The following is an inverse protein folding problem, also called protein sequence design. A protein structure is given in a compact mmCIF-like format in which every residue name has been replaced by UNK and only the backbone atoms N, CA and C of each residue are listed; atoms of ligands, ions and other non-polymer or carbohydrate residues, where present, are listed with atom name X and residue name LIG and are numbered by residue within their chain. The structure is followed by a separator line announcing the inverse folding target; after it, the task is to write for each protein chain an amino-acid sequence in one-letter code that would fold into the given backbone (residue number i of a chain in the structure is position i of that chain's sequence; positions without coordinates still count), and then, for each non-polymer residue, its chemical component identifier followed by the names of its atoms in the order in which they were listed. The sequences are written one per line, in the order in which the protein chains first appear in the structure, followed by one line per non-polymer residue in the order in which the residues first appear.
data_IF_224963916695
#
_entry.id   IF_224963916695
#
_cell.length_a   1.000
_cell.length_b   1.000
_cell.length_c   1.000
_cell.angle_alpha   90.00
_cell.angle_beta   90.00
_cell.angle_gamma   90.00
#
_symmetry.space_group_name_H-M   'P 1'
#
loop_
_entity.id
_entity.type
_entity.pdbx_description
1 polymer ?
#
# COMPACT_ATOMS: atom_id res chain seq x y z
N UNK A 1 -40.07 5.49 -54.66
CA UNK A 1 -39.89 3.98 -53.94
C UNK A 1 -39.39 4.36 -52.72
N UNK A 2 -39.80 3.92 -51.57
CA UNK A 2 -39.37 3.96 -50.21
C UNK A 2 -37.87 3.03 -49.86
N UNK A 3 -37.07 3.26 -49.06
CA UNK A 3 -36.24 2.24 -48.05
C UNK A 3 -35.18 0.97 -48.67
N UNK A 4 -34.75 1.20 -47.62
CA UNK A 4 -33.55 1.09 -46.71
C UNK A 4 -32.33 0.63 -46.67
N UNK A 5 -31.58 1.41 -45.44
CA UNK A 5 -29.83 0.88 -45.67
C UNK A 5 -29.22 2.05 -45.01
N UNK A 6 -29.18 2.17 -43.66
CA UNK A 6 -28.91 3.36 -42.73
C UNK A 6 -27.48 2.58 -42.38
N UNK A 7 -26.58 3.21 -41.54
CA UNK A 7 -25.79 3.25 -40.51
C UNK A 7 -25.13 4.65 -40.11
N UNK A 8 -25.34 5.61 -39.62
CA UNK A 8 -24.91 6.91 -38.79
C UNK A 8 -23.67 6.04 -38.40
N UNK A 9 -22.62 6.99 -37.96
CA UNK A 9 -22.11 7.39 -36.41
C UNK A 9 -20.96 8.17 -36.91
N UNK A 10 -21.16 9.78 -36.53
CA UNK A 10 -20.10 10.82 -35.91
C UNK A 10 -18.75 10.70 -35.92
N UNK A 11 -18.38 12.25 -36.31
CA UNK A 11 -16.92 12.34 -35.89
C UNK A 11 -16.39 12.22 -34.73
N UNK A 12 -14.98 11.10 -34.69
CA UNK A 12 -14.45 11.17 -33.00
C UNK A 12 -13.86 12.21 -32.67
N UNK A 13 -14.24 13.26 -32.09
CA UNK A 13 -13.84 14.07 -31.42
C UNK A 13 -13.34 13.87 -29.73
N UNK A 14 -12.30 12.88 -29.72
CA UNK A 14 -11.87 12.77 -27.74
C UNK A 14 -10.62 13.17 -27.80
N UNK A 15 -10.17 14.30 -26.97
CA UNK A 15 -9.06 14.37 -26.16
C UNK A 15 -8.52 12.80 -25.79
N UNK A 16 -6.74 13.08 -26.17
CA UNK A 16 -6.12 12.55 -25.49
C UNK A 16 -4.98 13.63 -25.01
N UNK A 17 -5.24 13.72 -23.73
CA UNK A 17 -4.61 14.48 -22.81
C UNK A 17 -3.23 14.64 -22.83
N UNK A 18 -2.49 15.73 -22.69
CA UNK A 18 -1.21 15.56 -22.29
C UNK A 18 -1.06 14.92 -21.05
N UNK A 19 -0.09 13.43 -21.49
CA UNK A 19 0.43 13.06 -20.66
C UNK A 19 1.29 13.57 -19.95
N UNK A 20 1.10 14.48 -18.48
CA UNK A 20 2.19 14.60 -17.94
C UNK A 20 3.54 14.11 -17.95
N UNK A 21 4.49 13.54 -18.96
CA UNK A 21 5.85 13.33 -19.35
C UNK A 21 6.32 13.23 -18.02
N UNK A 22 5.80 12.58 -17.34
CA UNK A 22 7.02 12.57 -16.03
C UNK A 22 8.32 12.07 -16.34
N UNK A 23 8.88 14.14 -16.11
CA UNK A 23 10.47 13.91 -16.91
C UNK A 23 11.07 12.73 -15.33
N UNK A 24 11.54 12.47 -15.57
CA UNK A 24 12.49 11.18 -15.19
C UNK A 24 13.76 12.22 -14.50
N UNK A 25 13.54 12.56 -13.59
CA UNK A 25 15.08 13.20 -12.62
C UNK A 25 15.00 12.94 -10.95
N UNK A 26 13.87 11.71 -10.61
CA UNK A 26 14.42 11.70 -9.13
C UNK A 26 14.25 9.94 -9.42
N UNK A 27 14.72 9.14 -10.00
CA UNK A 27 14.23 8.10 -9.04
C UNK A 27 14.25 8.03 -7.75
N UNK A 28 12.65 7.90 -7.34
CA UNK A 28 12.12 7.62 -6.71
C UNK A 28 11.91 6.16 -6.32
N UNK A 29 12.96 6.10 -5.12
CA UNK A 29 13.17 4.50 -4.32
C UNK A 29 12.20 3.89 -3.77
N UNK A 30 11.07 4.11 -3.89
CA UNK A 30 9.41 3.76 -3.88
C UNK A 30 8.89 4.06 -4.56
N UNK A 31 8.30 2.93 -5.60
CA UNK A 31 7.28 2.75 -6.30
C UNK A 31 6.58 2.75 -6.04
N UNK A 32 5.14 2.84 -6.73
CA UNK A 32 3.48 2.79 -6.59
C UNK A 32 3.11 2.46 -7.67
N UNK A 33 2.83 0.82 -7.64
CA UNK A 33 1.84 0.40 -9.03
C UNK A 33 0.57 1.21 -9.03
N UNK A 34 0.07 0.81 -10.50
CA UNK A 34 -1.57 1.48 -10.57
C UNK A 34 -2.62 1.30 -9.58
N UNK A 35 -3.19 1.79 -8.99
CA UNK A 35 -4.13 1.93 -7.96
C UNK A 35 -3.99 2.09 -6.25
N UNK A 36 -2.42 1.78 -6.30
CA UNK A 36 -1.66 2.41 -5.01
C UNK A 36 -1.15 3.58 -4.75
N UNK A 37 -1.32 4.82 -5.70
CA UNK A 37 -0.86 6.12 -5.61
C UNK A 37 -1.53 6.63 -4.97
N UNK A 38 -2.78 6.25 -4.31
CA UNK A 38 -3.90 7.18 -2.98
C UNK A 38 -2.92 7.08 -1.68
N UNK A 39 -2.12 5.93 -1.19
CA UNK A 39 -1.36 6.13 -0.14
C UNK A 39 -0.60 6.89 -0.07
N UNK A 40 0.00 7.81 -0.54
CA UNK A 40 1.00 9.01 -0.48
C UNK A 40 -0.22 10.19 0.21
N UNK A 41 -1.08 9.98 0.17
CA UNK A 41 -1.94 11.43 0.38
C UNK A 41 -3.09 10.35 0.86
N UNK A 42 -3.07 9.15 1.68
CA UNK A 42 -4.09 9.14 2.77
C UNK A 42 -3.94 10.27 3.89
N UNK A 43 -5.81 10.83 4.13
CA UNK A 43 -5.89 11.52 5.33
C UNK A 43 -7.32 11.09 5.60
N UNK A 44 -7.39 11.76 7.11
CA UNK A 44 -8.40 11.69 7.71
C UNK A 44 -9.38 12.69 7.76
N UNK A 45 -10.57 12.50 8.07
CA UNK A 45 -11.78 13.33 7.81
C UNK A 45 -11.62 15.06 7.89
N UNK A 46 -10.79 15.57 8.86
CA UNK A 46 -9.99 16.90 9.26
C UNK A 46 -8.53 16.97 7.95
N UNK A 47 -8.74 16.53 7.18
CA UNK A 47 -7.43 16.19 5.63
C UNK A 47 -6.03 16.24 6.22
N UNK A 48 -6.17 15.93 7.34
CA UNK A 48 -4.55 15.49 7.60
C UNK A 48 -3.97 14.58 7.29
N UNK A 49 -2.95 14.16 6.90
CA UNK A 49 -2.50 13.17 6.62
C UNK A 49 -2.44 11.45 7.31
N UNK A 50 -2.27 10.90 7.64
CA UNK A 50 -1.68 9.64 8.13
C UNK A 50 -0.08 9.15 8.62
N UNK A 51 0.21 9.54 9.96
CA UNK A 51 1.62 9.97 10.13
C UNK A 51 2.01 8.62 9.89
N UNK A 52 1.68 7.12 9.99
CA UNK A 52 1.65 5.86 10.33
C UNK A 52 2.65 5.32 8.94
N UNK A 53 1.42 5.62 8.03
CA UNK A 53 1.90 5.26 6.43
C UNK A 53 3.23 6.40 6.09
N UNK A 54 2.55 7.57 5.98
CA UNK A 54 4.06 8.86 5.84
C UNK A 54 5.56 8.26 6.41
N UNK A 55 5.26 8.20 7.35
CA UNK A 55 6.70 7.78 7.79
C UNK A 55 6.85 6.37 7.72
N UNK A 56 6.53 5.60 7.29
CA UNK A 56 6.46 3.97 6.68
C UNK A 56 7.29 4.24 5.16
N UNK A 57 6.52 5.05 4.69
CA UNK A 57 7.00 5.45 2.83
C UNK A 57 8.13 6.38 3.04
N UNK A 58 8.80 7.19 3.99
CA UNK A 58 9.34 8.09 4.41
C UNK A 58 10.75 7.48 4.41
N UNK A 59 10.49 6.20 5.48
CA UNK A 59 11.34 5.65 6.12
C UNK A 59 12.41 4.40 5.04
N UNK A 60 11.54 3.74 4.16
CA UNK A 60 11.74 2.69 2.98
C UNK A 60 12.02 3.64 2.37
N UNK A 61 11.97 4.63 1.82
CA UNK A 61 12.82 5.55 0.67
C UNK A 61 14.33 5.36 1.11
N UNK A 62 14.29 6.36 2.70
CA UNK A 62 15.49 6.44 3.17
C UNK A 62 16.39 5.26 3.10
N UNK A 63 16.10 3.77 2.92
CA UNK A 63 16.79 2.87 3.00
C UNK A 63 17.56 2.66 1.50
N UNK A 64 16.03 2.44 1.06
CA UNK A 64 16.01 2.02 -0.81
C UNK A 64 16.80 3.19 -1.39
N UNK A 65 17.24 4.53 -0.95
CA UNK A 65 18.15 5.02 -1.68
C UNK A 65 19.45 4.86 -1.20
N UNK A 66 19.84 4.65 0.12
CA UNK A 66 21.30 4.26 0.59
C UNK A 66 21.28 2.61 -0.25
N UNK A 67 20.91 1.81 -0.64
CA UNK A 67 21.34 0.65 -0.62
C UNK A 67 21.22 0.80 -2.39
N UNK A 68 20.54 1.16 -3.12
CA UNK A 68 20.26 1.31 -4.30
C UNK A 68 19.23 0.46 -5.19
N UNK A 69 18.55 -0.16 -4.24
CA UNK A 69 17.32 -1.06 -4.77
C UNK A 69 15.61 -0.71 -4.15
N UNK A 70 14.90 -0.63 -5.15
CA UNK A 70 13.97 0.01 -5.10
C UNK A 70 12.82 -1.29 -4.76
N UNK A 71 11.47 -0.72 -3.51
CA UNK A 71 10.61 -1.15 -2.69
C UNK A 71 9.30 -1.18 -3.81
N UNK A 72 8.21 -2.11 -4.14
CA UNK A 72 7.77 -1.89 -5.05
C UNK A 72 5.92 -2.37 -4.54
N UNK A 73 5.30 -1.01 -4.34
CA UNK A 73 4.29 -1.42 -3.92
C UNK A 73 2.57 -1.45 -4.63
N UNK A 74 2.27 -2.73 -4.77
CA UNK A 74 1.01 -3.21 -5.79
C UNK A 74 -0.27 -3.52 -5.75
N UNK A 75 -0.85 -3.75 -5.86
CA UNK A 75 -2.54 -4.26 -5.62
C UNK A 75 -2.57 -5.35 -6.45
N UNK A 76 -2.41 -6.79 -5.38
CA UNK A 76 -2.59 -8.27 -6.14
C UNK A 76 -3.73 -8.82 -5.96
N UNK A 77 -4.70 -9.46 -6.19
CA UNK A 77 -6.74 -9.22 -5.98
C UNK A 77 -6.29 -10.70 -4.98
N UNK A 78 -5.40 -11.24 -4.86
CA UNK A 78 -5.24 -12.49 -3.92
C UNK A 78 -5.59 -12.31 -2.58
N UNK A 79 -3.94 -11.96 -2.01
CA UNK A 79 -3.96 -11.72 -0.57
C UNK A 79 -2.90 -10.02 -0.13
N UNK A 80 -2.68 -9.71 0.89
CA UNK A 80 -1.94 -8.77 1.43
C UNK A 80 -0.82 -9.65 1.87
N UNK A 81 0.06 -9.24 1.83
CA UNK A 81 1.70 -9.55 2.35
C UNK A 81 2.81 -8.75 1.62
N UNK A 82 3.66 -8.71 2.61
CA UNK A 82 4.97 -8.20 2.02
C UNK A 82 6.43 -9.37 1.36
N UNK A 83 6.44 -9.47 0.02
CA UNK A 83 7.84 -9.96 -0.11
C UNK A 83 8.98 -9.42 0.21
N UNK A 84 9.66 -10.09 1.02
CA UNK A 84 11.10 -10.08 1.49
C UNK A 84 11.77 -10.16 -0.05
N UNK A 85 12.10 -10.93 -0.79
CA UNK A 85 12.81 -11.59 -1.96
C UNK A 85 12.54 -10.60 -3.31
N UNK A 86 11.61 -10.31 -3.61
CA UNK A 86 10.87 -9.24 -4.21
C UNK A 86 11.04 -7.57 -4.11
N UNK A 87 11.00 -7.11 -2.57
CA UNK A 87 10.64 -5.72 -2.17
C UNK A 87 9.73 -5.62 -2.27
N UNK A 88 8.21 -6.52 -2.58
CA UNK A 88 7.22 -5.74 -3.06
C UNK A 88 6.29 -6.15 -1.92
N UNK A 89 5.56 -5.23 -1.45
CA UNK A 89 4.12 -4.77 -1.09
C UNK A 89 3.18 -5.52 -1.93
N UNK A 90 2.00 -6.42 -1.32
CA UNK A 90 1.33 -6.43 -2.44
C UNK A 90 -0.31 -6.21 -1.35
N UNK A 91 -1.02 -6.08 -2.05
CA UNK A 91 -2.43 -5.11 -1.71
C UNK A 91 -3.36 -5.96 -2.42
N UNK A 92 -4.72 -6.46 -1.42
CA UNK A 92 -6.03 -6.79 -2.09
C UNK A 92 -6.46 -5.98 -3.15
N UNK A 93 -6.73 -6.41 -4.27
CA UNK A 93 -7.78 -5.97 -5.34
C UNK A 93 -9.11 -5.18 -4.03
N UNK A 94 -9.37 -3.87 -5.07
CA UNK A 94 -10.76 -3.23 -4.30
C UNK A 94 -10.59 -2.66 -2.84
N UNK A 95 -9.56 -3.06 -2.09
CA UNK A 95 -9.43 -2.48 -0.63
C UNK A 95 -8.03 -1.08 -1.02
N UNK A 96 -8.18 -0.01 -1.42
CA UNK A 96 -7.49 0.87 -0.36
C UNK A 96 -7.03 0.77 0.67
N UNK A 97 -7.94 0.24 1.23
CA UNK A 97 -7.51 0.28 3.13
C UNK A 97 -6.31 0.37 3.10
N UNK A 98 -6.32 1.89 3.80
CA UNK A 98 -5.00 2.55 4.40
C UNK A 98 -4.73 1.74 5.74
N UNK A 99 -5.58 0.92 6.42
CA UNK A 99 -5.25 0.23 7.72
C UNK A 99 -4.39 -1.02 7.48
N UNK A 100 -5.04 -2.32 6.27
CA UNK A 100 -4.13 -3.24 6.07
C UNK A 100 -3.04 -2.64 5.00
N UNK A 101 -2.25 -1.53 4.28
CA UNK A 101 -1.56 -0.68 4.14
C UNK A 101 -0.27 -0.38 4.63
N UNK A 102 -0.91 0.02 6.00
CA UNK A 102 0.13 0.13 6.95
C UNK A 102 0.36 -0.65 7.52
N UNK A 103 0.10 -2.14 7.58
CA UNK A 103 0.56 -3.51 8.12
C UNK A 103 1.70 -3.67 7.29
N UNK A 104 1.72 -3.70 6.44
CA UNK A 104 2.52 -4.66 5.40
C UNK A 104 3.32 -3.73 4.92
N UNK A 105 3.20 -2.54 4.88
CA UNK A 105 4.29 -0.93 5.30
C UNK A 105 5.24 -1.09 6.11
N UNK A 106 4.62 -1.56 7.29
CA UNK A 106 5.68 -1.73 8.62
C UNK A 106 6.05 -2.93 8.17
N UNK A 107 6.11 -4.36 7.94
CA UNK A 107 6.81 -5.52 7.29
C UNK A 107 8.20 -4.98 6.50
N UNK A 108 7.45 -4.07 5.32
CA UNK A 108 8.54 -3.41 4.47
C UNK A 108 9.82 -2.65 5.31
N UNK A 109 9.34 -1.89 6.08
CA UNK A 109 10.09 -0.07 6.39
C UNK A 109 10.88 -1.59 7.72
N UNK A 110 10.29 -2.77 8.26
CA UNK A 110 11.41 -3.10 9.61
C UNK A 110 12.15 -4.48 8.47
N UNK A 111 11.83 -5.05 7.69
CA UNK A 111 13.54 -5.59 6.87
C UNK A 111 13.89 -4.54 6.25
N UNK A 112 13.67 -3.62 5.56
CA UNK A 112 14.59 -2.53 5.37
C UNK A 112 15.65 -2.08 6.58
N UNK A 113 14.89 -1.90 7.51
CA UNK A 113 15.71 -1.17 8.72
C UNK A 113 16.46 -2.24 9.10
N UNK A 114 16.32 -3.50 9.47
CA UNK A 114 16.45 -3.90 10.66
C UNK A 114 17.73 -5.23 10.03
N UNK A 115 19.43 -4.40 10.54
CA UNK A 115 20.31 -5.98 10.22
C UNK A 115 19.91 -7.33 10.79
N UNK A 116 19.11 -7.53 11.58
CA UNK A 116 18.66 -8.56 12.19
C UNK A 116 17.46 -9.12 12.46
N UNK A 117 16.50 -9.86 11.74
CA UNK A 117 14.57 -9.55 11.89
C UNK A 117 14.77 -10.05 13.18
N UNK A 118 13.82 -9.55 14.13
CA UNK A 118 13.62 -10.18 15.24
C UNK A 118 12.56 -11.09 15.27
N UNK A 119 12.28 -11.72 16.27
CA UNK A 119 10.93 -12.80 15.88
C UNK A 119 9.77 -12.44 15.16
N UNK A 120 8.94 -13.21 13.89
CA UNK A 120 7.75 -13.02 13.68
C UNK A 120 6.65 -12.69 14.56
N UNK A 121 6.71 -12.81 16.22
CA UNK A 121 5.78 -12.23 16.84
C UNK A 121 5.83 -10.40 16.88
N UNK A 122 6.85 -10.18 17.26
CA UNK A 122 7.54 -8.91 17.36
C UNK A 122 7.42 -8.27 15.86
N UNK A 123 7.37 -8.84 14.90
CA UNK A 123 7.10 -8.02 13.69
C UNK A 123 5.66 -7.90 13.51
N UNK A 124 4.79 -9.28 14.33
CA UNK A 124 3.80 -9.23 13.47
C UNK A 124 2.78 -7.75 14.48
N UNK A 125 3.79 -7.94 15.72
CA UNK A 125 2.94 -7.08 16.68
C UNK A 125 3.33 -5.63 16.48
N UNK A 126 4.17 -5.08 15.98
CA UNK A 126 4.77 -3.75 15.14
C UNK A 126 3.74 -3.69 14.28
N UNK A 127 3.47 -4.48 13.27
CA UNK A 127 2.75 -4.46 12.16
C UNK A 127 1.03 -3.83 12.37
N UNK A 128 0.58 -5.00 13.63
CA UNK A 128 -0.77 -4.55 13.80
C UNK A 128 -1.06 -3.05 14.97
N UNK A 129 0.06 -2.64 15.60
CA UNK A 129 0.29 -1.58 16.29
C UNK A 129 0.12 -0.31 15.25
N UNK A 130 0.89 -1.05 14.03
CA UNK A 130 0.46 0.49 12.58
C UNK A 130 -0.49 0.53 12.27
N UNK A 131 -1.35 -0.81 11.91
CA UNK A 131 -2.51 -1.01 11.45
C UNK A 131 -3.62 -0.28 12.28
N UNK A 132 -3.43 -0.20 13.68
CA UNK A 132 -4.52 0.08 14.95
C UNK A 132 -4.20 1.93 14.61
N UNK A 133 -2.93 2.15 14.72
CA UNK A 133 -2.65 3.31 14.61
C UNK A 133 -3.35 4.26 13.42
N UNK A 134 -3.23 3.60 12.47
CA UNK A 134 -3.60 4.20 11.30
C UNK A 134 -5.25 4.47 11.24
N UNK A 135 -5.65 2.71 11.59
CA UNK A 135 -7.78 3.04 12.00
C UNK A 135 -7.66 4.31 12.98
N UNK A 136 -7.61 4.50 13.50
CA UNK A 136 -7.50 5.33 14.83
C UNK A 136 -7.51 7.08 14.38
N UNK A 137 -6.39 7.36 13.18
CA UNK A 137 -5.77 8.20 12.93
C UNK A 137 -6.95 8.64 11.99
N UNK A 138 -7.51 7.52 10.96
CA UNK A 138 -8.83 8.11 10.03
C UNK A 138 -9.95 7.81 10.70
N UNK A 139 -10.47 7.42 11.78
CA UNK A 139 -11.51 7.10 12.17
C UNK A 139 -12.42 6.25 11.69
N UNK A 140 -11.69 5.09 11.41
CA UNK A 140 -12.26 3.70 10.21
C UNK A 140 -12.25 2.90 11.82
N UNK A 141 -13.33 1.85 11.41
CA UNK A 141 -13.26 0.66 12.37
C UNK A 141 -12.11 -0.61 12.15
N UNK A 142 -11.13 -0.64 12.91
CA UNK A 142 -10.33 -1.71 12.63
C UNK A 142 -10.82 -2.91 12.93
N UNK A 143 -11.04 -3.43 11.39
CA UNK A 143 -12.20 -4.88 11.37
C UNK A 143 -12.24 -5.68 12.39
N UNK A 144 -11.62 -5.61 13.49
CA UNK A 144 -10.39 -6.91 14.02
C UNK A 144 -11.33 -6.38 15.29
N UNK A 145 -12.31 -6.72 16.12
CA UNK A 145 -13.14 -6.87 17.20
C UNK A 145 -12.20 -7.13 18.55
N UNK A 146 -11.85 -5.96 18.64
CA UNK A 146 -11.71 -5.68 20.47
C UNK A 146 -10.07 -6.35 20.70
N UNK A 147 -9.51 -6.66 19.57
CA UNK A 147 -8.12 -7.75 20.39
C UNK A 147 -7.01 -6.19 20.17
N UNK A 148 -6.01 -6.71 21.38
CA UNK A 148 -4.57 -5.82 21.59
C UNK A 148 -4.00 -6.36 20.06
N UNK A 149 -2.94 -5.44 19.52
CA UNK A 149 -1.55 -5.71 19.14
C UNK A 149 -0.83 -7.18 19.00
N UNK A 150 -0.99 -7.17 20.77
CA UNK A 150 0.03 -8.34 21.14
C UNK A 150 -0.59 -9.73 20.85
N UNK A 151 -2.47 -9.61 21.09
CA UNK A 151 -3.18 -10.97 21.43
C UNK A 151 -2.55 -10.94 19.48
N UNK A 152 -3.37 -10.13 18.58
CA UNK A 152 -3.08 -10.80 17.46
C UNK A 152 -2.04 -11.34 16.67
N UNK A 153 -0.38 -10.53 17.18
CA UNK A 153 0.53 -11.01 16.95
C UNK A 153 0.98 -12.42 17.42
N UNK A 154 0.52 -13.01 18.56
CA UNK A 154 0.40 -14.41 19.47
C UNK A 154 -0.68 -15.37 17.98
N UNK A 155 -1.51 -14.91 18.11
CA UNK A 155 -2.61 -15.88 16.81
C UNK A 155 -1.70 -15.85 15.78
N UNK A 156 -1.40 -14.23 15.24
CA UNK A 156 -0.93 -15.08 13.57
C UNK A 156 0.06 -15.68 13.39
N UNK A 157 0.93 -15.61 14.31
CA UNK A 157 2.31 -16.45 14.32
C UNK A 157 2.25 -17.86 14.50
N UNK A 158 0.92 -17.86 15.34
CA UNK A 158 1.19 -19.65 15.32
C UNK A 158 0.25 -20.10 14.53
N UNK A 159 -0.57 -19.72 13.32
CA UNK A 159 -1.17 -20.21 12.41
C UNK A 159 -0.39 -20.32 11.53
N UNK A 160 1.35 -20.00 11.15
CA UNK A 160 2.36 -20.24 10.18
C UNK A 160 3.07 -21.63 10.35
N UNK A 161 3.06 -21.89 11.73
CA UNK A 161 3.91 -22.84 12.29
C UNK A 161 3.04 -24.55 11.86
N UNK A 162 1.65 -24.47 11.10
CA UNK A 162 1.51 -25.48 10.56
C UNK A 162 1.60 -25.69 8.96
#
# INVERSE_FOLDING_TARGET
MFGPGARRLFPALLKSTVRPTITQTQKRWITFGPGTEGLLNVKNKAGVLDPTIAKNIAEIDAVDKRIGQETLVVRDGLMNHFNPTQRTVFLPAGHDNPVTASHELQHARDFAKLDALPTQEVLERRAFSAQQKTAQHLGIDDELKGQTPEQRAASHSQIKKT
#
